data_IF_628544659505
#
_entry.id   IF_628544659505
#
_cell.length_a   1.000
_cell.length_b   1.000
_cell.length_c   1.000
_cell.angle_alpha   90.00
_cell.angle_beta   90.00
_cell.angle_gamma   90.00
#
_symmetry.space_group_name_H-M   'P 1'
#
loop_
_entity.id
_entity.type
_entity.pdbx_description
1 polymer ?
#
# COMPACT_ATOMS: atom_id res chain seq x y z
N UNK A 1 3.16 -3.50 0.26
CA UNK A 1 3.98 -3.93 0.60
C UNK A 1 2.95 -5.36 1.55
N UNK A 2 2.22 -5.26 2.35
CA UNK A 2 1.90 -6.56 3.41
C UNK A 2 0.74 -7.03 2.48
N UNK A 3 0.39 -6.28 2.07
CA UNK A 3 -1.45 -7.45 0.58
C UNK A 3 -0.91 -7.52 -0.61
N UNK A 4 0.11 -7.37 -0.65
CA UNK A 4 0.57 -7.70 -2.35
C UNK A 4 0.65 -9.48 -2.97
N UNK A 5 0.51 -9.50 -3.73
CA UNK A 5 0.28 -8.61 -4.97
C UNK A 5 -1.33 -7.97 -4.97
N UNK A 6 -1.34 -6.56 -5.19
CA UNK A 6 -2.74 -5.91 -4.85
C UNK A 6 -3.15 -4.91 -6.19
N UNK A 7 -4.21 -4.53 -6.44
CA UNK A 7 -5.36 -3.67 -7.41
C UNK A 7 -5.19 -2.82 -6.93
N UNK A 8 -5.80 -1.74 -7.53
CA UNK A 8 -5.92 -0.40 -7.28
C UNK A 8 -7.63 -0.08 -6.77
N UNK A 9 -8.21 -0.97 -7.28
CA UNK A 9 -9.47 -0.93 -6.20
C UNK A 9 -9.54 -1.43 -5.17
N UNK A 10 -8.39 -2.37 -4.94
CA UNK A 10 -8.49 -3.12 -3.76
C UNK A 10 -8.28 -1.83 -2.49
N UNK A 11 -6.68 -1.63 -3.08
CA UNK A 11 -6.23 -0.23 -2.01
C UNK A 11 -7.47 0.88 -1.92
N UNK A 12 -7.98 1.25 -2.83
CA UNK A 12 -9.05 2.08 -2.31
C UNK A 12 -10.48 1.45 -1.89
N UNK A 13 -10.70 0.42 -1.60
CA UNK A 13 -11.97 -0.37 -0.76
C UNK A 13 -10.96 -0.06 0.16
N UNK A 14 -9.57 -0.75 0.56
CA UNK A 14 -9.19 -0.27 2.14
C UNK A 14 -8.95 0.97 2.77
N UNK A 15 -8.76 1.81 1.88
CA UNK A 15 -8.66 3.08 2.19
C UNK A 15 -9.80 4.16 2.31
N UNK A 16 -11.13 3.42 1.65
CA UNK A 16 -12.03 4.33 1.79
C UNK A 16 -12.08 5.39 1.05
N UNK A 17 -11.10 5.80 -0.20
CA UNK A 17 -10.60 7.05 -0.72
C UNK A 17 -9.97 6.46 -1.76
N UNK A 18 -9.87 7.35 -3.47
CA UNK A 18 -9.42 7.35 -4.15
C UNK A 18 -7.74 7.51 -4.18
N UNK A 19 -7.17 6.82 -4.55
CA UNK A 19 -5.66 6.79 -4.52
C UNK A 19 -4.42 7.01 -6.13
N UNK A 20 -5.33 7.48 -7.23
CA UNK A 20 -5.13 7.45 -8.16
C UNK A 20 -3.51 8.19 -8.30
N UNK A 21 -3.48 9.28 -7.03
CA UNK A 21 -2.42 10.32 -7.15
C UNK A 21 -1.54 10.00 -6.57
N UNK A 22 -2.01 8.91 -5.38
CA UNK A 22 -0.91 8.38 -4.93
C UNK A 22 0.02 7.08 -5.55
N UNK A 23 -0.83 6.26 -5.82
CA UNK A 23 -0.23 5.21 -6.80
C UNK A 23 0.30 5.67 -7.46
N UNK A 24 0.20 6.86 -8.62
CA UNK A 24 1.10 7.34 -9.61
C UNK A 24 2.72 7.79 -9.23
N UNK A 25 2.10 8.35 -8.15
CA UNK A 25 3.59 9.20 -6.77
C UNK A 25 4.25 7.71 -6.78
N UNK A 26 4.10 6.84 -6.61
CA UNK A 26 4.62 5.22 -5.61
C UNK A 26 5.35 4.83 -7.27
N UNK A 27 4.52 4.81 -8.21
CA UNK A 27 4.82 4.28 -9.53
C UNK A 27 6.30 5.04 -10.02
N UNK A 28 5.70 6.31 -9.88
CA UNK A 28 7.32 7.64 -10.57
C UNK A 28 8.41 7.48 -9.92
N UNK A 29 8.25 7.06 -8.75
CA UNK A 29 9.46 6.94 -7.45
C UNK A 29 10.06 5.49 -7.55
N UNK A 30 9.41 4.75 -8.58
CA UNK A 30 10.05 3.36 -8.46
C UNK A 30 9.92 2.23 -6.90
N UNK A 31 8.71 2.97 -6.11
CA UNK A 31 8.64 1.96 -5.07
C UNK A 31 8.06 0.82 -5.43
N UNK A 32 7.01 1.01 -6.01
CA UNK A 32 5.97 0.14 -7.30
C UNK A 32 6.26 -0.40 -8.22
N UNK A 33 5.35 -1.60 -8.85
CA UNK A 33 5.62 -1.65 -9.71
C UNK A 33 4.35 -2.58 -10.24
N UNK A 34 4.05 -3.00 -11.63
CA UNK A 34 3.14 -3.99 -12.18
C UNK A 34 3.73 -5.09 -12.17
N UNK A 35 3.25 -6.37 -11.17
CA UNK A 35 3.62 -7.44 -10.94
C UNK A 35 3.16 -8.69 -12.12
N UNK A 36 1.86 -7.99 -12.94
CA UNK A 36 0.98 -8.51 -13.79
C UNK A 36 -0.53 -8.21 -13.45
N UNK A 37 -1.37 -9.07 -13.86
CA UNK A 37 -2.91 -8.62 -14.24
C UNK A 37 -3.50 -10.01 -13.38
N UNK A 38 -5.09 -9.50 -12.56
CA UNK A 38 -5.91 -10.18 -11.94
C UNK A 38 -6.80 -10.75 -12.65
N UNK A 39 -7.20 -11.47 -12.85
CA UNK A 39 -8.21 -12.56 -13.26
C UNK A 39 -9.54 -11.58 -13.40
N UNK A 40 -10.40 -11.85 -14.30
CA UNK A 40 -11.71 -11.39 -14.28
C UNK A 40 -12.27 -10.20 -15.28
N UNK A 41 -13.18 -8.91 -14.60
CA UNK A 41 -13.77 -8.38 -15.45
C UNK A 41 -12.57 -6.66 -15.58
N UNK A 42 -12.18 -6.34 -17.25
CA UNK A 42 -11.10 -5.11 -16.93
C UNK A 42 -9.81 -5.51 -16.86
N UNK A 43 -9.43 -7.01 -16.40
CA UNK A 43 -7.92 -6.91 -15.58
C UNK A 43 -6.84 -6.37 -14.93
N UNK A 44 -7.41 -6.17 -13.92
CA UNK A 44 -6.83 -4.84 -12.93
C UNK A 44 -5.19 -5.08 -13.15
N UNK A 45 -4.73 -4.06 -12.93
CA UNK A 45 -3.44 -4.42 -13.21
C UNK A 45 -3.04 -5.09 -11.58
N UNK A 46 -2.45 -5.67 -11.21
CA UNK A 46 -1.28 -6.04 -9.54
C UNK A 46 0.23 -5.28 -9.35
N UNK A 47 0.06 -4.87 -8.28
CA UNK A 47 1.00 -4.11 -7.46
C UNK A 47 1.80 -4.48 -6.87
N UNK A 48 2.95 -5.04 -6.94
CA UNK A 48 3.91 -4.91 -5.63
C UNK A 48 4.92 -3.69 -5.64
N UNK A 49 5.57 -3.91 -4.15
CA UNK A 49 6.93 -2.97 -4.06
C UNK A 49 7.98 -3.74 -4.70
N UNK A 50 8.75 -2.87 -5.12
CA UNK A 50 10.12 -3.12 -5.97
C UNK A 50 11.48 -3.18 -5.31
N UNK A 51 12.49 -3.50 -5.64
CA UNK A 51 14.10 -3.43 -4.72
C UNK A 51 14.40 -1.97 -3.98
N UNK A 52 13.55 -0.89 -5.03
CA UNK A 52 14.05 0.48 -4.56
C UNK A 52 13.04 0.68 -3.35
N UNK A 53 12.03 0.28 -3.15
CA UNK A 53 11.31 0.18 -1.76
C UNK A 53 12.41 -0.21 -0.49
N UNK A 54 12.83 -1.80 -0.55
CA UNK A 54 13.28 -2.37 0.20
C UNK A 54 14.66 -1.19 0.51
N UNK A 55 15.46 -0.95 -0.05
CA UNK A 55 16.46 0.14 0.08
C UNK A 55 15.93 1.49 0.51
N UNK A 56 14.67 1.68 0.04
CA UNK A 56 14.40 3.47 1.09
C UNK A 56 14.07 2.70 2.51
N UNK A 57 13.67 1.57 2.71
CA UNK A 57 13.51 1.03 3.75
C UNK A 57 14.34 0.71 5.04
N UNK A 58 15.55 0.36 4.17
CA UNK A 58 16.80 -0.03 4.96
C UNK A 58 16.70 -1.67 5.01
N UNK A 59 15.73 -2.48 4.33
CA UNK A 59 14.86 -3.49 4.35
C UNK A 59 15.93 -4.48 3.44
N UNK A 60 16.37 -5.91 3.67
CA UNK A 60 16.85 -6.54 2.69
C UNK A 60 15.88 -7.55 1.77
N UNK A 61 14.80 -7.70 2.97
CA UNK A 61 13.49 -8.09 2.39
C UNK A 61 12.57 -7.92 3.27
N UNK A 62 11.14 -8.97 2.65
CA UNK A 62 10.19 -7.91 2.69
C UNK A 62 9.17 -9.02 3.95
N UNK A 63 10.13 -10.02 4.82
CA UNK A 63 10.11 -10.83 6.11
C UNK A 63 10.72 -9.72 7.58
N UNK A 64 11.51 -8.64 6.91
CA UNK A 64 12.03 -7.78 7.91
C UNK A 64 10.62 -6.59 8.18
N UNK A 65 10.15 -6.91 7.81
CA UNK A 65 8.71 -5.79 8.25
C UNK A 65 7.73 -6.20 9.35
N UNK A 66 7.66 -5.32 10.08
CA UNK A 66 6.62 -5.53 11.40
C UNK A 66 5.87 -6.11 10.93
N UNK A 67 5.21 -6.99 11.84
CA UNK A 67 3.90 -7.60 11.86
C UNK A 67 2.86 -6.51 11.54
N UNK A 68 2.07 -6.92 10.74
CA UNK A 68 0.45 -6.02 11.01
C UNK A 68 -0.11 -6.03 11.98
N UNK A 69 -0.38 -5.49 13.14
CA UNK A 69 -1.12 -4.87 13.87
C UNK A 69 -2.09 -4.63 13.88
N UNK A 70 -3.19 -4.90 13.03
CA UNK A 70 -5.01 -4.58 12.82
C UNK A 70 -5.26 -3.26 14.36
N UNK A 71 -5.11 -3.94 15.63
CA UNK A 71 -5.98 -3.29 16.29
C UNK A 71 -5.12 -2.11 16.99
N UNK A 72 -3.68 -2.02 16.94
CA UNK A 72 -2.65 -0.52 17.03
C UNK A 72 -2.89 0.26 15.86
N UNK A 73 -3.29 -0.50 14.56
CA UNK A 73 -3.24 0.64 13.67
C UNK A 73 -4.95 1.49 14.14
N UNK A 74 -5.85 0.48 14.86
CA UNK A 74 -7.21 1.61 14.83
C UNK A 74 -7.07 2.54 15.91
N UNK A 75 -5.93 1.94 16.77
CA UNK A 75 -6.06 2.91 18.39
C UNK A 75 -5.15 4.43 17.57
N UNK A 76 -3.96 4.31 16.59
CA UNK A 76 -3.28 5.14 16.03
C UNK A 76 -4.28 6.01 15.09
N UNK A 77 -5.15 5.69 14.47
CA UNK A 77 -5.98 6.00 13.66
C UNK A 77 -6.92 7.06 14.45
N UNK A 78 -7.44 6.45 15.49
CA UNK A 78 -8.40 7.42 16.29
C UNK A 78 -7.61 8.52 16.99
N UNK A 79 -6.67 8.53 17.55
CA UNK A 79 -5.71 9.51 17.89
C UNK A 79 -5.32 10.69 17.10
N UNK A 80 -5.36 10.21 15.79
CA UNK A 80 -4.85 11.06 14.70
C UNK A 80 -6.18 11.62 14.14
N UNK A 81 -6.99 11.28 13.81
CA UNK A 81 -8.65 12.03 13.62
C UNK A 81 -8.87 12.94 15.09
N UNK A 82 -8.23 12.57 16.48
CA UNK A 82 -8.74 13.49 16.96
C UNK A 82 -8.19 14.88 17.62
N UNK A 83 -6.70 14.70 16.96
CA UNK A 83 -5.85 16.02 16.61
C UNK A 83 -6.23 16.79 15.76
N UNK A 84 -6.95 16.67 14.52
CA UNK A 84 -7.63 17.13 13.64
C UNK A 84 -8.83 18.14 13.90
N UNK A 85 -9.33 17.51 15.34
CA UNK A 85 -10.75 18.13 15.26
C UNK A 85 -10.92 19.19 16.57
N UNK A 86 -9.34 19.30 16.99
CA UNK A 86 -9.01 20.57 17.93
C UNK A 86 -8.70 21.80 17.08
#
# INVERSE_FOLDING_TARGET
>A
AYQQPVTRPQVNAIRGVNSDGVMRSLLSKGLIEEVGRAEGPGRPILYGTTTDFLQHFGLNSLDELPPLNLEAAEDEAEDASALLKG
#
